data_IF_627044295684
#
_entry.id   IF_627044295684
#
_cell.length_a   1.000
_cell.length_b   1.000
_cell.length_c   1.000
_cell.angle_alpha   90.00
_cell.angle_beta   90.00
_cell.angle_gamma   90.00
#
_symmetry.space_group_name_H-M   'P 1'
#
loop_
_entity.id
_entity.type
_entity.pdbx_description
1 polymer ?
#
# COMPACT_ATOMS: atom_id res chain seq x y z
N UNK A 1 38.93 -22.27 2.68
CA UNK A 1 38.28 -21.24 2.71
C UNK A 1 37.68 -20.19 1.42
N UNK A 2 38.32 -19.98 0.40
CA UNK A 2 38.22 -18.99 -0.25
C UNK A 2 37.10 -18.87 -1.71
N UNK A 3 36.86 -20.70 -1.70
CA UNK A 3 35.29 -21.16 -3.02
C UNK A 3 34.10 -20.85 -2.54
N UNK A 4 33.79 -20.11 -1.81
CA UNK A 4 32.10 -20.04 -1.03
C UNK A 4 31.58 -18.36 -2.12
N UNK A 5 32.57 -17.69 -1.80
CA UNK A 5 32.71 -16.08 -2.22
C UNK A 5 32.45 -16.25 -3.97
N UNK A 6 33.25 -16.64 -4.69
CA UNK A 6 33.11 -16.50 -6.34
C UNK A 6 31.87 -16.78 -6.94
N UNK A 7 31.47 -18.42 -6.03
CA UNK A 7 30.14 -18.94 -6.73
C UNK A 7 28.99 -17.92 -6.75
N UNK A 8 28.63 -17.56 -5.57
CA UNK A 8 27.86 -16.57 -5.32
C UNK A 8 27.57 -15.43 -5.97
N UNK A 9 28.87 -14.68 -6.60
CA UNK A 9 28.86 -13.62 -7.08
C UNK A 9 28.45 -13.79 -8.96
N UNK A 10 28.74 -15.53 -8.99
CA UNK A 10 28.57 -15.61 -10.28
C UNK A 10 26.70 -15.73 -10.11
N UNK A 11 26.24 -16.62 -9.40
CA UNK A 11 25.10 -16.82 -9.41
C UNK A 11 23.87 -15.56 -9.78
N UNK A 12 24.31 -14.21 -8.62
CA UNK A 12 23.82 -13.23 -8.80
C UNK A 12 23.88 -12.57 -10.30
N UNK A 13 25.16 -12.57 -10.64
CA UNK A 13 25.42 -11.72 -12.59
C UNK A 13 24.44 -12.24 -13.18
N UNK A 14 24.22 -14.14 -13.44
CA UNK A 14 23.30 -14.83 -14.00
C UNK A 14 22.00 -14.33 -13.45
N UNK A 15 21.12 -14.39 -12.57
CA UNK A 15 19.98 -13.93 -12.23
C UNK A 15 19.43 -12.42 -12.27
N UNK A 16 20.81 -11.17 -12.44
CA UNK A 16 20.46 -10.17 -12.98
C UNK A 16 20.12 -9.92 -14.72
N UNK A 17 21.21 -10.85 -15.16
CA UNK A 17 21.45 -10.69 -16.56
C UNK A 17 20.26 -11.35 -17.18
N UNK A 18 19.56 -13.03 -16.61
CA UNK A 18 18.56 -13.70 -17.10
C UNK A 18 17.51 -11.89 -16.82
N UNK A 19 17.20 -11.23 -15.62
CA UNK A 19 15.89 -10.61 -15.62
C UNK A 19 16.01 -9.59 -16.64
N UNK A 20 17.26 -8.98 -16.91
CA UNK A 20 18.01 -8.00 -17.87
C UNK A 20 17.34 -8.35 -19.30
N UNK A 21 18.11 -9.65 -19.69
CA UNK A 21 17.42 -10.22 -21.09
C UNK A 21 15.45 -10.52 -20.87
N UNK A 22 15.02 -10.95 -19.89
CA UNK A 22 13.53 -10.48 -19.70
C UNK A 22 12.89 -9.15 -20.17
N UNK A 23 13.32 -8.46 -19.28
CA UNK A 23 12.74 -7.09 -19.81
C UNK A 23 13.35 -6.98 -20.87
N UNK A 24 14.44 -6.71 -21.50
CA UNK A 24 14.55 -6.28 -23.08
C UNK A 24 13.85 -7.02 -24.08
N UNK A 25 13.76 -8.41 -23.61
CA UNK A 25 12.66 -9.20 -24.71
C UNK A 25 11.44 -9.38 -24.45
N UNK A 26 10.37 -8.62 -23.14
CA UNK A 26 9.53 -8.57 -22.90
C UNK A 26 9.08 -6.58 -23.59
N UNK A 27 10.17 -5.62 -24.05
CA UNK A 27 9.70 -4.37 -24.97
C UNK A 27 10.08 -4.97 -26.04
N UNK A 28 11.07 -5.53 -26.56
CA UNK A 28 11.06 -5.98 -28.06
C UNK A 28 9.52 -6.55 -28.22
N UNK A 29 9.35 -7.53 -27.87
CA UNK A 29 7.58 -8.06 -28.16
C UNK A 29 6.67 -7.37 -28.10
N UNK A 30 6.52 -7.00 -27.03
CA UNK A 30 5.59 -5.76 -26.91
C UNK A 30 5.58 -4.85 -28.13
N UNK A 31 6.43 -4.27 -28.41
CA UNK A 31 6.65 -3.18 -30.08
C UNK A 31 6.23 -3.88 -31.05
N UNK A 32 6.82 -5.11 -30.92
CA UNK A 32 6.74 -6.10 -32.36
C UNK A 32 5.06 -6.47 -32.17
N UNK A 33 4.68 -6.90 -31.43
CA UNK A 33 3.30 -7.17 -31.45
C UNK A 33 1.61 -6.53 -31.17
N UNK A 34 2.55 -5.05 -30.68
CA UNK A 34 2.00 -3.84 -30.02
C UNK A 34 0.91 -4.31 -28.92
N UNK A 35 1.12 -5.54 -28.19
CA UNK A 35 0.81 -5.79 -26.68
C UNK A 35 1.41 -5.19 -25.76
N UNK A 36 0.88 -4.15 -25.08
CA UNK A 36 1.68 -3.42 -24.00
C UNK A 36 1.35 -4.45 -22.80
N UNK A 37 0.64 -5.55 -22.73
CA UNK A 37 0.45 -5.87 -21.28
C UNK A 37 1.36 -6.83 -21.29
N UNK A 38 2.45 -7.06 -22.41
CA UNK A 38 3.93 -7.94 -22.71
C UNK A 38 4.97 -7.79 -21.48
N UNK A 39 4.43 -5.45 -21.35
CA UNK A 39 5.48 -4.77 -20.45
C UNK A 39 5.56 -5.32 -19.18
N UNK A 40 4.22 -5.94 -18.67
CA UNK A 40 3.92 -6.21 -17.46
C UNK A 40 4.61 -7.74 -16.79
N UNK A 41 5.27 -8.55 -17.73
CA UNK A 41 5.80 -9.63 -17.53
C UNK A 41 6.87 -9.78 -16.81
N UNK A 42 8.05 -8.68 -16.69
CA UNK A 42 8.89 -8.51 -15.53
C UNK A 42 9.00 -8.25 -14.37
N UNK A 43 7.69 -7.66 -14.56
CA UNK A 43 6.94 -6.67 -13.00
C UNK A 43 6.47 -8.15 -12.20
N UNK A 44 5.50 -9.07 -12.93
CA UNK A 44 4.96 -9.92 -12.87
C UNK A 44 5.50 -11.44 -12.07
N UNK A 45 6.66 -11.49 -12.82
CA UNK A 45 8.24 -12.33 -12.64
C UNK A 45 8.69 -11.89 -11.26
N UNK A 46 9.03 -10.62 -11.24
CA UNK A 46 9.83 -9.69 -10.05
C UNK A 46 9.04 -10.22 -8.44
N UNK A 47 7.27 -9.80 -8.78
CA UNK A 47 6.24 -9.90 -7.72
C UNK A 47 6.30 -11.04 -7.28
N UNK A 48 6.39 -12.19 -8.34
CA UNK A 48 6.56 -13.50 -7.79
C UNK A 48 7.72 -14.30 -7.18
N UNK A 49 8.45 -13.73 -7.61
CA UNK A 49 9.81 -14.08 -6.89
C UNK A 49 9.99 -13.69 -5.64
N UNK A 50 9.48 -11.96 -5.61
CA UNK A 50 9.79 -11.79 -3.52
C UNK A 50 7.99 -12.11 -3.24
N UNK A 51 7.45 -12.66 -3.53
CA UNK A 51 6.64 -13.74 -2.99
C UNK A 51 7.09 -14.79 -2.19
N UNK A 52 7.58 -15.63 -3.27
CA UNK A 52 8.30 -17.19 -2.85
C UNK A 52 9.71 -16.69 -1.84
N UNK A 53 10.43 -15.62 -2.13
CA UNK A 53 11.56 -15.39 -1.35
C UNK A 53 11.21 -14.90 0.08
N UNK A 54 10.53 -13.76 0.30
CA UNK A 54 10.34 -12.70 1.20
C UNK A 54 9.24 -11.40 1.00
N UNK A 55 8.01 -12.29 1.41
CA UNK A 55 6.85 -11.68 1.57
C UNK A 55 6.49 -10.44 1.62
N UNK A 56 7.61 -10.17 2.85
CA UNK A 56 7.54 -8.78 3.65
C UNK A 56 7.82 -7.75 3.30
N UNK A 57 8.71 -7.91 2.18
CA UNK A 57 9.26 -6.65 1.02
C UNK A 57 7.63 -6.34 0.01
N UNK A 58 7.12 -7.44 -0.63
CA UNK A 58 5.96 -7.48 -1.02
C UNK A 58 4.63 -6.54 -0.04
N UNK A 59 5.19 -6.82 1.52
CA UNK A 59 4.14 -5.81 2.19
C UNK A 59 4.13 -4.44 2.06
N UNK A 60 5.67 -4.12 2.60
CA UNK A 60 6.48 -2.84 2.02
C UNK A 60 6.05 -2.06 0.65
N UNK A 61 6.03 -2.95 -0.52
CA UNK A 61 5.86 -2.40 -2.09
C UNK A 61 4.52 -2.70 -1.54
N UNK A 62 3.39 -2.99 -1.10
CA UNK A 62 2.05 -2.68 -1.06
C UNK A 62 1.88 -1.24 -0.02
N UNK A 63 2.67 -0.78 0.85
CA UNK A 63 2.24 0.49 1.42
C UNK A 63 3.35 1.28 0.77
N UNK A 64 4.35 1.37 -0.56
CA UNK A 64 4.85 2.14 -1.18
C UNK A 64 3.91 2.48 -1.91
N UNK A 65 2.63 1.42 -2.83
CA UNK A 65 1.85 1.69 -3.50
C UNK A 65 0.34 2.46 -3.32
N UNK A 66 0.39 2.49 -1.70
CA UNK A 66 -0.88 3.20 -1.27
C UNK A 66 -1.42 4.80 -1.68
N UNK A 67 -0.09 5.55 -1.58
CA UNK A 67 -0.45 6.86 -2.29
C UNK A 67 -0.56 6.48 -3.63
N UNK A 68 0.14 6.25 -4.36
CA UNK A 68 -0.07 6.64 -6.15
C UNK A 68 -1.49 5.35 -6.45
N UNK A 69 -1.85 4.79 -5.77
CA UNK A 69 -2.99 3.56 -5.99
C UNK A 69 -4.07 4.12 -7.03
N UNK A 70 -4.86 3.81 -7.62
CA UNK A 70 -5.85 4.62 -8.85
C UNK A 70 -7.21 3.50 -8.86
N UNK A 71 -8.39 4.21 -9.15
CA UNK A 71 -9.05 3.05 -9.09
C UNK A 71 -9.38 2.83 -10.88
N UNK A 72 -9.37 1.94 -11.11
CA UNK A 72 -9.07 2.01 -12.35
C UNK A 72 -10.55 0.66 -12.53
N UNK A 73 -11.38 0.90 -13.78
CA UNK A 73 -12.72 0.21 -14.28
C UNK A 73 -12.31 -0.32 -15.55
N UNK A 74 -12.57 -1.87 -15.47
CA UNK A 74 -12.09 -2.79 -16.39
C UNK A 74 -13.51 -3.28 -16.96
N UNK A 75 -13.27 -3.66 -18.20
CA UNK A 75 -14.36 -4.09 -19.41
C UNK A 75 -15.61 -4.38 -18.29
N UNK A 76 -16.63 -4.50 -18.76
CA UNK A 76 -17.94 -4.77 -17.75
C UNK A 76 -18.19 -4.40 -16.04
N UNK A 77 -17.59 -3.63 -16.03
CA UNK A 77 -17.89 -2.14 -15.27
C UNK A 77 -17.54 -2.64 -13.69
N UNK A 78 -16.19 -3.87 -13.75
CA UNK A 78 -15.74 -3.82 -12.61
C UNK A 78 -14.46 -3.27 -11.96
N UNK A 79 -14.24 -2.56 -11.04
CA UNK A 79 -13.75 -1.21 -10.69
C UNK A 79 -13.04 -2.11 -9.48
N UNK A 80 -11.21 -1.20 -9.89
CA UNK A 80 -10.49 -2.16 -9.08
C UNK A 80 -8.97 -1.45 -9.12
N UNK A 81 -8.63 -1.13 -7.57
CA UNK A 81 -7.63 -0.60 -7.34
C UNK A 81 -6.00 -1.08 -7.59
N UNK A 82 -5.65 -0.03 -8.51
CA UNK A 82 -4.27 -0.56 -9.15
C UNK A 82 -3.08 -0.21 -8.81
N UNK A 83 -2.12 -0.15 -8.45
CA UNK A 83 -1.55 -2.00 -8.02
C UNK A 83 -2.21 -2.45 -6.91
N UNK A 84 -2.42 -2.05 -5.97
CA UNK A 84 -2.91 -2.00 -4.50
C UNK A 84 -3.69 -3.18 -4.01
N UNK A 85 -4.70 -3.59 -4.91
CA UNK A 85 -5.88 -4.41 -4.43
C UNK A 85 -5.08 -6.06 -5.13
N UNK A 86 -4.50 -6.49 -6.43
CA UNK A 86 -4.06 -7.44 -7.02
C UNK A 86 -2.77 -8.05 -5.84
N UNK A 87 -2.06 -6.62 -5.11
CA UNK A 87 -0.75 -6.60 -3.86
C UNK A 87 -2.00 -7.38 -2.70
N UNK A 88 -2.83 -6.86 -2.24
CA UNK A 88 -3.65 -6.79 -1.04
C UNK A 88 -4.12 -8.83 -1.16
N UNK A 89 -4.43 -8.89 -2.17
CA UNK A 89 -5.45 -10.32 -2.51
C UNK A 89 -4.13 -11.30 -2.81
N UNK A 90 -3.08 -10.64 -3.28
CA UNK A 90 -1.82 -11.71 -3.40
C UNK A 90 -1.41 -11.90 -1.67
N UNK A 91 -0.92 -10.84 -1.23
CA UNK A 91 -0.48 -11.50 0.20
C UNK A 91 -1.65 -11.85 1.04
N UNK A 92 -2.60 -11.55 0.92
CA UNK A 92 -3.91 -12.13 1.83
C UNK A 92 -3.55 -13.84 1.51
N UNK A 93 -3.47 -14.44 0.23
CA UNK A 93 -3.60 -15.84 0.23
C UNK A 93 -1.94 -16.07 0.76
N UNK A 94 -0.77 -15.98 0.62
CA UNK A 94 0.74 -15.76 0.57
C UNK A 94 0.62 -16.09 2.51
N UNK A 95 -0.03 -15.12 3.22
CA UNK A 95 -0.24 -15.25 4.62
C UNK A 95 -1.09 -16.21 5.04
N UNK A 96 -1.96 -16.45 4.42
CA UNK A 96 -2.86 -17.48 4.92
C UNK A 96 -2.40 -18.69 4.55
N UNK A 97 -1.30 -19.16 3.76
CA UNK A 97 -0.85 -20.39 3.80
C UNK A 97 0.65 -20.43 4.80
N UNK A 98 0.66 -19.65 4.90
CA UNK A 98 2.08 -18.99 6.05
C UNK A 98 1.63 -19.47 7.17
N UNK A 99 0.32 -18.70 7.48
CA UNK A 99 0.27 -19.21 8.82
C UNK A 99 -1.02 -20.71 9.35
N UNK A 100 -1.30 -20.67 8.40
CA UNK A 100 -1.70 -22.68 8.16
C UNK A 100 -0.43 -23.62 8.69
N UNK A 101 1.08 -23.06 7.78
CA UNK A 101 1.71 -23.93 8.11
C UNK A 101 2.08 -23.60 9.34
N UNK A 102 2.47 -22.50 10.00
CA UNK A 102 3.13 -21.86 11.35
C UNK A 102 1.86 -21.64 12.34
N UNK A 103 0.91 -22.77 12.38
CA UNK A 103 -0.91 -22.21 13.07
C UNK A 103 -0.33 -22.23 14.76
N UNK A 104 0.82 -23.27 15.23
CA UNK A 104 1.47 -23.32 16.68
C UNK A 104 1.61 -21.94 17.64
N UNK A 105 2.25 -21.15 16.51
CA UNK A 105 3.28 -20.11 16.75
C UNK A 105 1.79 -18.26 16.93
N UNK A 106 0.87 -18.98 16.01
CA UNK A 106 -0.24 -17.71 16.30
C UNK A 106 -1.32 -17.98 17.11
N UNK A 107 -0.93 -18.78 18.63
CA UNK A 107 -2.13 -19.06 19.77
C UNK A 107 -1.06 -18.41 21.00
N UNK A 108 -0.94 -17.00 20.45
CA UNK A 108 -0.56 -15.67 21.90
C UNK A 108 -1.62 -15.26 21.81
N UNK A 109 -1.15 -13.97 22.70
CA UNK A 109 -1.82 -12.52 23.01
C UNK A 109 -2.43 -11.78 22.25
N UNK A 110 -2.22 -11.95 20.73
CA UNK A 110 -2.45 -10.92 19.63
C UNK A 110 -3.88 -11.34 19.27
N UNK A 111 -3.71 -13.08 19.39
CA UNK A 111 -5.52 -13.48 19.14
C UNK A 111 -6.29 -13.66 19.96
N UNK A 112 -5.90 -13.15 20.66
CA UNK A 112 -7.11 -12.54 22.27
C UNK A 112 -6.75 -11.68 22.45
N UNK A 113 -6.56 -11.10 21.60
CA UNK A 113 -6.43 -8.95 22.05
C UNK A 113 -8.39 -8.83 21.95
N UNK A 114 -8.68 -7.47 22.64
CA UNK A 114 -9.67 -7.38 22.46
C UNK A 114 -10.18 -6.86 20.88
N UNK A 115 -9.55 -6.12 20.30
CA UNK A 115 -9.67 -5.56 19.14
C UNK A 115 -9.61 -6.50 18.01
N UNK A 116 -8.94 -7.61 18.46
CA UNK A 116 -8.57 -8.40 17.09
C UNK A 116 -10.12 -9.66 17.47
N UNK A 117 -10.67 -9.80 18.29
CA UNK A 117 -11.69 -10.67 18.76
C UNK A 117 -13.05 -9.25 18.12
N UNK A 118 -13.02 -8.11 18.11
CA UNK A 118 -14.24 -7.38 18.29
C UNK A 118 -14.12 -7.59 15.97
N UNK A 119 -13.02 -7.31 16.12
CA UNK A 119 -12.59 -7.57 14.23
C UNK A 119 -13.39 -8.51 13.77
N UNK A 120 -12.43 -9.58 14.17
CA UNK A 120 -13.55 -11.51 14.01
C UNK A 120 -14.80 -11.06 14.34
N UNK A 121 -15.29 -10.83 15.23
CA UNK A 121 -16.90 -10.75 15.46
C UNK A 121 -17.64 -10.10 13.73
N UNK A 122 -16.47 -8.52 14.18
CA UNK A 122 -17.33 -8.28 12.97
C UNK A 122 -17.39 -8.97 11.49
N UNK A 123 -16.33 -9.42 11.26
CA UNK A 123 -16.34 -9.87 10.07
C UNK A 123 -17.20 -11.29 9.91
N UNK A 124 -16.88 -12.19 11.02
CA UNK A 124 -18.21 -13.11 11.09
C UNK A 124 -19.65 -12.53 10.88
N UNK A 125 -20.54 -11.80 11.58
CA UNK A 125 -21.41 -11.16 11.17
C UNK A 125 -21.40 -10.94 9.43
N UNK A 126 -20.77 -10.06 9.20
CA UNK A 126 -20.71 -9.52 7.81
C UNK A 126 -20.83 -11.27 7.08
N UNK A 127 -20.26 -12.12 7.36
CA UNK A 127 -20.63 -13.63 6.66
C UNK A 127 -21.80 -14.22 7.18
N UNK A 128 -22.63 -14.00 8.42
CA UNK A 128 -24.16 -14.60 8.36
C UNK A 128 -24.95 -13.40 7.44
N UNK A 129 -24.59 -12.39 7.21
CA UNK A 129 -25.62 -11.48 7.06
C UNK A 129 -25.29 -11.70 5.11
N UNK A 130 -24.31 -12.07 4.57
CA UNK A 130 -23.75 -12.42 3.59
C UNK A 130 -24.63 -13.82 2.81
N UNK A 131 -25.15 -14.84 3.88
CA UNK A 131 -25.55 -15.74 3.72
C UNK A 131 -27.17 -15.86 3.48
N UNK A 132 -27.52 -14.78 4.27
CA UNK A 132 -28.99 -14.40 4.28
C UNK A 132 -29.21 -13.46 3.42
N UNK A 133 -28.77 -13.24 2.39
CA UNK A 133 -28.76 -12.17 1.35
C UNK A 133 -29.84 -12.63 -0.13
N UNK A 134 -30.59 -11.73 -0.26
CA UNK A 134 -30.94 -11.28 -1.48
C UNK A 134 -30.03 -11.31 -3.25
N UNK A 135 -29.25 -10.78 -2.72
CA UNK A 135 -27.92 -10.89 -3.94
C UNK A 135 -26.60 -11.19 -3.33
N UNK A 136 -27.08 -12.53 -3.58
CA UNK A 136 -26.05 -13.63 -2.61
C UNK A 136 -24.32 -13.20 -3.25
N UNK A 137 -24.75 -13.42 -4.66
CA UNK A 137 -22.90 -13.26 -5.56
C UNK A 137 -22.35 -11.60 -5.46
N UNK A 138 -23.45 -10.83 -4.87
CA UNK A 138 -22.66 -9.35 -4.48
C UNK A 138 -22.15 -9.16 -3.31
N UNK A 139 -22.86 -9.88 -2.21
CA UNK A 139 -22.57 -10.06 -0.91
C UNK A 139 -21.36 -10.84 -0.39
N UNK A 140 -21.39 -12.55 -1.55
CA UNK A 140 -19.90 -13.01 -1.22
C UNK A 140 -18.71 -11.99 -2.27
N UNK A 141 -18.87 -11.08 -2.71
CA UNK A 141 -17.57 -10.38 -3.57
C UNK A 141 -17.56 -9.57 -2.78
N UNK A 142 -18.36 -9.16 -1.42
CA UNK A 142 -18.35 -8.07 -0.72
C UNK A 142 -17.44 -8.80 0.31
N UNK A 143 -18.04 -9.65 0.68
CA UNK A 143 -17.01 -10.30 1.93
C UNK A 143 -15.54 -11.25 1.50
N UNK A 144 -15.03 -11.31 0.23
CA UNK A 144 -14.22 -11.48 0.12
C UNK A 144 -13.31 -10.44 0.18
N UNK A 145 -13.94 -9.19 -0.23
CA UNK A 145 -13.37 -7.29 0.09
C UNK A 145 -12.59 -7.41 1.05
N UNK A 146 -13.47 -7.74 1.92
CA UNK A 146 -13.87 -7.23 3.43
C UNK A 146 -12.32 -8.51 3.58
N UNK A 147 -12.66 -9.41 3.98
CA UNK A 147 -10.82 -10.31 3.98
C UNK A 147 -10.06 -10.24 3.89
N UNK A 148 -9.85 -9.85 2.27
CA UNK A 148 -8.20 -9.67 2.05
C UNK A 148 -7.60 -8.28 2.33
N UNK A 149 -8.52 -7.36 2.92
CA UNK A 149 -8.25 -6.50 3.61
C UNK A 149 -7.95 -6.97 5.23
N UNK A 150 -8.96 -7.09 5.95
CA UNK A 150 -8.63 -7.53 7.12
C UNK A 150 -7.36 -8.49 7.44
N UNK A 151 -7.06 -9.67 6.54
CA UNK A 151 -6.06 -10.45 6.69
C UNK A 151 -4.21 -9.74 6.27
N UNK A 152 -4.92 -8.87 4.93
CA UNK A 152 -3.43 -8.43 4.87
C UNK A 152 -3.19 -7.25 6.07
N UNK A 153 -4.05 -5.96 6.12
CA UNK A 153 -3.68 -4.91 7.04
C UNK A 153 -3.98 -5.22 8.53
N UNK A 154 -4.52 -5.74 8.86
CA UNK A 154 -4.53 -6.28 10.50
C UNK A 154 -3.76 -7.66 10.84
N UNK A 155 -3.98 -8.35 10.35
CA UNK A 155 -3.36 -9.78 10.72
C UNK A 155 -1.45 -9.96 9.96
N UNK A 156 -1.55 -9.46 8.81
CA UNK A 156 -0.14 -9.97 8.03
C UNK A 156 0.38 -8.37 8.80
N UNK A 157 0.00 -7.14 8.75
CA UNK A 157 0.68 -5.82 9.19
C UNK A 157 1.42 -6.39 11.13
N UNK A 158 0.07 -6.53 11.61
CA UNK A 158 0.53 -7.23 13.27
C UNK A 158 1.39 -7.72 13.42
N UNK A 159 1.61 -9.08 12.34
CA UNK A 159 3.20 -10.27 12.51
C UNK A 159 4.44 -9.37 11.90
N UNK A 160 3.94 -8.37 11.20
CA UNK A 160 5.44 -7.58 10.54
C UNK A 160 5.74 -6.44 11.04
N UNK A 161 4.98 -5.86 11.49
CA UNK A 161 5.28 -4.29 12.51
C UNK A 161 5.49 -4.67 13.87
N UNK A 162 6.13 -5.49 14.15
CA UNK A 162 6.38 -5.80 16.00
C UNK A 162 7.13 -5.27 16.77
N UNK A 163 8.59 -4.45 15.98
CA UNK A 163 9.22 -3.37 16.40
C UNK A 163 9.22 -2.44 16.08
N UNK A 164 9.97 -1.55 16.96
CA UNK A 164 10.69 0.06 16.37
C UNK A 164 11.18 0.41 15.19
N UNK A 165 11.99 -0.41 14.81
CA UNK A 165 12.91 -0.85 13.31
C UNK A 165 11.89 -1.23 12.21
N UNK A 166 10.89 -1.87 12.45
CA UNK A 166 10.21 -1.96 11.17
C UNK A 166 8.80 -1.10 11.29
N UNK A 167 8.32 -0.55 12.60
CA UNK A 167 7.55 0.66 12.26
C UNK A 167 8.11 1.50 12.05
N UNK A 168 9.55 2.31 11.63
CA UNK A 168 10.16 3.29 11.40
C UNK A 168 10.55 2.97 10.04
N UNK A 169 10.22 2.19 9.23
CA UNK A 169 10.57 0.90 8.42
C UNK A 169 8.73 1.22 7.18
N UNK A 170 7.86 1.21 7.72
CA UNK A 170 6.92 1.65 7.67
C UNK A 170 6.67 2.74 7.22
N UNK A 171 6.84 3.50 8.20
CA UNK A 171 6.55 4.80 8.00
C UNK A 171 6.94 5.66 7.01
N UNK A 172 8.42 5.27 7.00
CA UNK A 172 9.22 5.58 5.79
C UNK A 172 8.73 5.66 4.38
N UNK A 173 8.45 4.15 4.56
CA UNK A 173 8.11 3.58 2.74
C UNK A 173 6.53 4.18 2.86
N UNK A 174 6.21 4.82 3.20
CA UNK A 174 4.45 5.58 3.08
C UNK A 174 5.01 6.99 3.08
N UNK A 175 5.82 7.52 4.00
CA UNK A 175 6.25 8.91 4.01
C UNK A 175 6.37 9.22 2.42
N UNK A 176 7.55 8.53 1.54
CA UNK A 176 8.43 9.07 0.72
C UNK A 176 7.18 8.99 -0.94
N UNK A 177 6.41 8.36 -0.98
CA UNK A 177 5.59 7.97 -2.01
C UNK A 177 4.15 9.17 -1.54
N UNK A 178 3.95 9.03 -0.73
CA UNK A 178 3.30 10.32 -0.42
C UNK A 178 3.25 11.69 -0.03
N UNK A 179 4.80 12.31 0.16
CA UNK A 179 5.16 13.17 -0.01
C UNK A 179 5.30 13.98 -1.19
N UNK A 180 5.74 12.61 -2.63
CA UNK A 180 6.07 12.76 -3.76
C UNK A 180 4.61 13.11 -4.36
N UNK A 181 3.27 12.79 -3.91
CA UNK A 181 2.03 12.67 -4.50
C UNK A 181 1.48 14.34 -4.36
N UNK A 182 2.03 14.35 -3.14
CA UNK A 182 1.59 16.04 -2.35
C UNK A 182 2.06 17.16 -3.33
N UNK A 183 2.90 16.71 -3.28
CA UNK A 183 4.06 17.98 -3.94
C UNK A 183 4.06 17.89 -5.93
N UNK A 184 3.32 16.55 -6.09
CA UNK A 184 3.11 17.10 -7.84
C UNK A 184 1.56 17.58 -8.07
N UNK A 185 0.40 16.88 -6.36
CA UNK A 185 -0.89 17.72 -6.59
C UNK A 185 -0.66 19.36 -6.34
N UNK A 186 -0.03 19.37 -5.16
CA UNK A 186 0.28 20.81 -4.94
C UNK A 186 0.68 21.87 -6.15
N UNK A 187 1.31 21.25 -6.85
CA UNK A 187 2.52 21.81 -8.40
C UNK A 187 0.84 22.40 -9.19
N UNK A 188 0.14 21.01 -9.45
CA UNK A 188 -0.81 21.23 -10.07
C UNK A 188 -1.90 22.00 -9.98
N UNK A 189 -2.19 21.73 -8.65
CA UNK A 189 -3.52 23.14 -8.26
C UNK A 189 -2.78 24.41 -8.32
N UNK A 190 -1.96 24.51 -7.58
CA UNK A 190 -1.13 26.16 -7.62
C UNK A 190 -1.64 26.80 -9.63
N UNK A 191 -1.22 25.86 -10.41
CA UNK A 191 -1.40 26.19 -11.74
C UNK A 191 -3.02 26.79 -12.42
N UNK A 192 -3.97 26.07 -11.47
CA UNK A 192 -5.33 26.62 -11.46
C UNK A 192 -5.84 27.39 -10.18
N UNK A 193 -5.22 28.05 -9.58
CA UNK A 193 -5.18 29.07 -8.30
C UNK A 193 -5.77 28.34 -7.21
N UNK A 194 -5.55 27.04 -6.86
CA UNK A 194 -6.25 26.66 -5.52
C UNK A 194 -7.72 26.41 -6.03
N UNK A 195 -8.12 26.67 -7.47
CA UNK A 195 -9.71 26.44 -7.88
C UNK A 195 -10.07 24.83 -6.89
N UNK A 196 -11.50 24.80 -6.20
CA UNK A 196 -12.33 23.64 -5.74
C UNK A 196 -12.99 23.08 -6.86
N UNK A 197 -12.96 23.59 -8.04
CA UNK A 197 -13.37 22.64 -9.27
C UNK A 197 -12.97 21.89 -9.66
N UNK A 198 -11.00 22.00 -9.68
CA UNK A 198 -10.34 21.39 -9.99
C UNK A 198 -9.18 20.05 -9.27
N UNK A 199 -9.98 20.82 -8.22
CA UNK A 199 -9.23 19.36 -7.11
C UNK A 199 -9.63 18.09 -7.53
N UNK A 200 -10.84 17.39 -8.14
CA UNK A 200 -10.70 15.63 -8.88
C UNK A 200 -9.43 15.79 -9.57
N UNK A 201 -9.69 17.21 -11.01
CA UNK A 201 -8.61 16.63 -12.11
C UNK A 201 -7.44 16.43 -11.61
N UNK A 202 -6.66 17.07 -10.60
CA UNK A 202 -5.40 17.84 -10.60
C UNK A 202 -4.70 16.42 -9.72
N UNK A 203 -5.85 15.27 -8.98
CA UNK A 203 -5.73 14.32 -8.36
C UNK A 203 -4.70 13.18 -9.73
N UNK A 204 -5.47 13.08 -10.72
CA UNK A 204 -5.08 12.37 -11.90
C UNK A 204 -3.59 11.97 -12.71
N UNK A 205 -2.95 11.17 -12.25
CA UNK A 205 -3.87 9.62 -12.00
C UNK A 205 -3.89 8.89 -10.64
N UNK A 206 -3.92 9.95 -9.71
CA UNK A 206 -3.03 9.27 -8.11
C UNK A 206 -4.54 9.19 -7.60
N UNK A 207 -4.92 8.57 -6.77
CA UNK A 207 -6.13 8.71 -5.73
C UNK A 207 -7.62 9.32 -6.59
N UNK A 208 -8.60 8.16 -6.19
CA UNK A 208 -9.90 7.86 -6.80
C UNK A 208 -10.15 9.32 -6.63
N UNK A 209 -10.31 10.40 -5.56
CA UNK A 209 -10.93 11.53 -5.53
C UNK A 209 -10.54 12.41 -3.91
N UNK A 210 -10.62 13.72 -3.89
CA UNK A 210 -10.22 14.47 -2.98
C UNK A 210 -10.52 14.00 -1.93
N UNK A 211 -11.74 13.32 -1.31
CA UNK A 211 -11.88 12.95 -0.31
C UNK A 211 -11.04 11.80 0.39
N UNK A 212 -10.54 10.60 -0.40
CA UNK A 212 -9.95 9.91 -0.07
C UNK A 212 -8.69 10.35 -0.53
N UNK A 213 -8.32 11.37 -0.97
CA UNK A 213 -6.99 11.71 -0.82
C UNK A 213 -6.26 12.84 0.68
N UNK A 214 -7.34 13.18 0.91
CA UNK A 214 -7.71 14.38 2.30
C UNK A 214 -7.62 12.82 3.61
N UNK A 215 -8.33 12.22 3.48
CA UNK A 215 -8.62 10.91 4.22
C UNK A 215 -7.08 10.35 4.75
N UNK A 216 -6.48 9.88 3.23
CA UNK A 216 -4.82 9.19 3.84
C UNK A 216 -4.25 10.26 3.89
N UNK A 217 -4.19 11.21 4.24
CA UNK A 217 -3.47 12.87 4.56
C UNK A 217 -3.87 13.27 5.96
N UNK A 218 -5.11 12.65 6.77
CA UNK A 218 -5.35 13.00 7.72
C UNK A 218 -4.70 11.67 8.52
N UNK A 219 -4.71 10.65 8.08
CA UNK A 219 -4.03 9.66 8.78
C UNK A 219 -2.67 9.43 8.92
N UNK A 220 -2.28 9.92 7.53
CA UNK A 220 -0.22 9.98 7.83
C UNK A 220 0.04 11.44 8.85
N UNK A 221 -0.76 11.97 8.77
CA UNK A 221 -0.42 13.74 9.05
C UNK A 221 0.07 13.47 11.04
N UNK A 222 -0.73 12.55 11.81
CA UNK A 222 -0.17 12.80 13.10
C UNK A 222 0.91 11.78 13.11
N UNK A 223 0.93 10.97 12.21
CA UNK A 223 2.25 9.82 12.56
C UNK A 223 3.79 11.07 12.19
N UNK A 224 3.56 11.79 10.85
CA UNK A 224 4.83 12.69 10.73
C UNK A 224 4.75 13.59 11.86
N UNK A 225 4.00 14.32 12.32
CA UNK A 225 4.36 15.10 13.94
C UNK A 225 4.84 14.00 14.98
N UNK A 226 4.56 12.99 15.22
CA UNK A 226 5.19 11.93 15.99
C UNK A 226 6.48 11.44 15.88
N UNK A 227 6.84 11.73 14.36
CA UNK A 227 8.09 10.98 14.31
C UNK A 227 9.55 12.23 14.47
N UNK A 228 8.92 13.83 14.10
CA UNK A 228 9.72 14.90 14.58
C UNK A 228 10.44 14.50 15.44
N UNK A 229 9.89 13.84 17.30
CA UNK A 229 10.30 13.59 17.94
C UNK A 229 11.64 12.48 18.03
N UNK A 230 11.55 11.64 16.94
CA UNK A 230 12.46 10.70 16.97
C UNK A 230 13.92 10.90 16.61
N UNK A 231 13.91 12.36 16.17
CA UNK A 231 15.25 13.05 15.88
C UNK A 231 15.78 14.31 16.91
N UNK A 232 16.81 14.83 16.78
CA UNK A 232 17.48 15.64 17.96
C UNK A 232 17.00 17.00 17.29
N UNK A 233 16.87 17.66 17.89
CA UNK A 233 16.66 19.29 17.66
C UNK A 233 17.86 19.61 16.90
N UNK A 234 17.73 20.41 15.58
CA UNK A 234 18.75 20.99 14.72
C UNK A 234 18.81 20.20 13.45
N UNK A 235 18.74 18.82 13.47
CA UNK A 235 19.19 17.73 12.49
C UNK A 235 18.37 17.62 11.25
N UNK A 236 18.41 17.26 10.37
CA UNK A 236 18.03 18.15 8.99
C UNK A 236 16.97 16.80 9.00
N UNK A 237 16.47 15.73 8.90
CA UNK A 237 15.71 15.17 9.31
C UNK A 237 14.78 15.55 10.22
N UNK A 238 14.78 16.33 10.94
CA UNK A 238 13.41 16.69 12.06
C UNK A 238 12.88 18.07 11.32
N UNK A 239 14.38 18.76 10.02
CA UNK A 239 13.79 19.98 9.39
C UNK A 239 12.27 19.44 8.26
N UNK A 240 13.16 18.50 7.87
CA UNK A 240 12.20 17.87 6.86
C UNK A 240 10.74 17.43 7.57
N UNK A 241 10.56 17.02 8.42
CA UNK A 241 9.60 16.26 8.94
C UNK A 241 8.39 17.41 9.72
N UNK A 242 9.15 18.64 9.98
CA UNK A 242 8.19 19.95 10.70
C UNK A 242 8.11 20.52 8.73
N UNK A 243 8.66 20.92 8.11
CA UNK A 243 8.40 21.35 6.41
C UNK A 243 7.21 20.66 6.27
N UNK A 244 7.34 18.91 6.11
CA UNK A 244 6.25 18.16 5.58
C UNK A 244 4.86 18.45 6.36
N UNK A 245 5.23 18.38 7.70
CA UNK A 245 3.69 18.57 8.85
C UNK A 245 2.75 19.53 8.23
N UNK A 246 4.35 20.76 7.59
CA UNK A 246 3.43 21.96 7.06
C UNK A 246 2.61 21.90 6.06
N UNK A 247 3.55 21.51 5.16
CA UNK A 247 2.58 21.15 3.79
C UNK A 247 1.83 20.60 4.16
N UNK A 248 1.81 18.88 4.48
CA UNK A 248 0.57 18.15 4.48
C UNK A 248 -0.48 19.14 5.83
N UNK A 249 -0.49 19.42 6.23
CA UNK A 249 -1.26 20.53 7.21
C UNK A 249 -1.97 21.59 5.81
N UNK A 250 -1.21 22.19 4.63
CA UNK A 250 -1.94 22.89 3.66
C UNK A 250 -2.60 22.08 2.76
N UNK A 251 -2.01 21.08 2.13
CA UNK A 251 -2.46 20.11 1.57
C UNK A 251 -3.71 19.70 1.94
N UNK A 252 -4.03 19.24 3.19
CA UNK A 252 -5.52 19.12 4.11
C UNK A 252 -6.19 19.85 3.95
N UNK A 253 -5.88 21.27 3.93
CA UNK A 253 -6.67 22.59 3.46
C UNK A 253 -7.24 22.38 2.38
N UNK A 254 -6.30 22.68 1.58
CA UNK A 254 -6.42 22.42 0.02
C UNK A 254 -7.13 21.30 -0.82
N UNK A 255 -7.99 20.24 -0.29
CA UNK A 255 -8.09 19.07 -0.32
C UNK A 255 -10.06 19.16 -0.03
N UNK A 256 -10.38 20.83 0.40
CA UNK A 256 -11.87 20.84 0.69
C UNK A 256 -12.85 19.82 1.56
N UNK A 257 -11.97 19.06 1.97
CA UNK A 257 -12.80 17.44 2.62
C UNK A 257 -12.89 18.01 4.15
N UNK A 258 -14.30 18.24 4.85
CA UNK A 258 -14.77 18.45 6.03
C UNK A 258 -14.32 17.57 7.34
N UNK A 259 -14.72 16.44 6.86
CA UNK A 259 -14.20 15.54 7.57
C UNK A 259 -13.12 15.28 7.86
N UNK A 260 -12.16 15.56 7.27
CA UNK A 260 -10.52 15.70 6.95
C UNK A 260 -10.49 16.57 8.58
N UNK A 261 -10.80 17.71 8.07
CA UNK A 261 -10.77 18.58 9.18
C UNK A 261 -10.63 18.58 10.71
N UNK A 262 -12.34 18.10 10.91
CA UNK A 262 -12.89 17.45 12.09
C UNK A 262 -11.78 16.47 12.78
N UNK A 263 -11.00 15.27 12.12
CA UNK A 263 -10.66 14.02 12.03
C UNK A 263 -9.20 14.85 12.54
N UNK A 264 -8.45 16.06 12.13
CA UNK A 264 -7.12 16.35 12.32
C UNK A 264 -7.68 17.39 14.06
N UNK A 265 -8.64 18.19 13.79
CA UNK A 265 -8.95 18.83 15.39
C UNK A 265 -8.76 17.82 16.43
N UNK A 266 -9.46 17.02 16.29
CA UNK A 266 -9.61 15.51 17.09
C UNK A 266 -8.65 14.68 17.77
N UNK A 267 -7.46 14.28 16.82
CA UNK A 267 -6.42 14.00 16.72
C UNK A 267 -5.30 14.78 17.53
#
# INVERSE_FOLDING_TARGET
MANSGATRLDIHRWLILGFAALVVGSVWLAMATELYILLGIPVGVLVTYLAIVDFRQLFFLLIACIPISTEVRLPNGFGTDLPTEPLIVGLMVIYLVYAIRHFPRFRGDFARHPLTLLLLLHVFWVGITTLTSDLLFVSVKFLLAKLWYVVTFFFLAGHILKGEGEFRRFFWTLFWPQLAVVVIVLLRHATYGFAFSEIHSVLWPFQRNHVNYAADLALIFPMVVLAIDWYPRGSWQRRILIGTAALFFGAIYLSYTRAAYVALLIA
#
